data_IF_479664485592
#
_entry.id   IF_479664485592
#
_cell.length_a   1.000
_cell.length_b   1.000
_cell.length_c   1.000
_cell.angle_alpha   90.00
_cell.angle_beta   90.00
_cell.angle_gamma   90.00
#
_symmetry.space_group_name_H-M   'P 1'
#
loop_
_entity.id
_entity.type
_entity.pdbx_description
1 polymer ?
#
# COMPACT_ATOMS: atom_id res chain seq x y z
N UNK A 1 19.18 10.34 4.86
CA UNK A 1 18.89 11.02 3.69
C UNK A 1 19.61 12.13 3.43
N UNK A 2 20.55 12.30 2.64
CA UNK A 2 21.05 13.40 2.55
C UNK A 2 20.39 15.22 2.78
N UNK A 3 21.13 16.28 2.70
CA UNK A 3 20.19 17.26 2.92
C UNK A 3 19.88 17.65 1.53
N UNK A 4 20.15 17.13 0.62
CA UNK A 4 19.95 17.63 -1.16
C UNK A 4 19.04 16.70 -1.96
N UNK A 5 18.32 15.26 -1.19
CA UNK A 5 17.26 14.35 -1.41
C UNK A 5 16.23 15.87 -1.56
N UNK A 6 15.61 15.45 -2.96
CA UNK A 6 15.06 16.03 -3.54
C UNK A 6 13.71 14.73 -4.52
N UNK A 7 12.39 15.84 -4.25
CA UNK A 7 11.11 14.93 -5.02
C UNK A 7 11.28 16.21 -6.56
N UNK A 8 10.71 14.93 -7.98
CA UNK A 8 10.73 15.61 -8.99
C UNK A 8 8.68 15.76 -8.88
N UNK A 9 8.40 16.88 -9.13
CA UNK A 9 6.96 17.49 -9.00
C UNK A 9 6.35 16.98 -10.30
N UNK A 10 5.30 16.48 -10.15
CA UNK A 10 4.52 16.42 -11.42
C UNK A 10 2.97 16.40 -11.01
N UNK A 11 1.88 17.48 -12.15
CA UNK A 11 0.79 17.82 -11.44
C UNK A 11 -0.06 17.60 -12.58
N UNK A 12 -1.63 17.43 -11.65
CA UNK A 12 -2.21 17.59 -13.01
C UNK A 12 -3.83 18.33 -12.93
N UNK A 13 -4.07 18.40 -13.13
CA UNK A 13 -5.58 19.92 -12.79
C UNK A 13 -5.12 20.84 -12.24
N UNK A 14 -4.40 21.38 -12.14
CA UNK A 14 -3.43 22.50 -12.33
C UNK A 14 -3.43 22.13 -10.26
N UNK A 15 -2.79 20.79 -10.33
CA UNK A 15 -2.05 20.85 -8.75
C UNK A 15 -0.76 21.98 -8.59
N UNK A 16 -0.93 22.11 -7.38
CA UNK A 16 0.61 23.05 -6.95
C UNK A 16 1.28 22.26 -5.40
N UNK A 17 2.26 22.39 -5.29
CA UNK A 17 3.36 22.59 -4.22
C UNK A 17 3.78 24.08 -3.71
N UNK A 18 2.60 24.86 -3.14
CA UNK A 18 3.69 26.01 -2.65
C UNK A 18 4.76 25.92 -1.69
N UNK A 19 5.07 24.73 -1.06
CA UNK A 19 5.98 24.66 0.10
C UNK A 19 6.01 25.75 1.72
N UNK A 20 4.78 26.34 1.28
CA UNK A 20 4.07 27.03 2.51
C UNK A 20 4.03 25.97 3.67
N UNK A 21 4.41 26.14 4.93
CA UNK A 21 3.62 25.30 5.95
C UNK A 21 2.37 25.27 6.68
N UNK A 22 1.57 26.72 6.31
CA UNK A 22 0.35 26.79 6.70
C UNK A 22 -0.74 25.62 5.66
N UNK A 23 -0.03 25.37 4.06
CA UNK A 23 -0.85 24.77 3.22
C UNK A 23 -0.04 23.47 2.92
N UNK A 24 0.89 22.93 3.89
CA UNK A 24 1.42 21.76 3.72
C UNK A 24 0.16 20.89 4.62
N UNK A 25 0.12 19.70 3.75
CA UNK A 25 -0.75 18.12 4.23
C UNK A 25 0.18 17.84 5.22
N UNK A 26 -0.33 17.51 6.36
CA UNK A 26 0.02 16.67 7.19
C UNK A 26 0.25 14.83 6.19
N UNK A 27 -0.68 14.65 5.98
CA UNK A 27 -0.88 13.40 5.20
C UNK A 27 -0.01 13.18 4.02
N UNK A 28 0.31 14.45 3.12
CA UNK A 28 1.41 14.37 1.86
C UNK A 28 3.34 14.47 2.79
N UNK A 29 2.84 15.49 3.77
CA UNK A 29 4.94 15.25 4.52
C UNK A 29 4.68 13.67 5.27
N UNK A 30 3.63 12.95 5.72
CA UNK A 30 4.13 11.63 6.36
C UNK A 30 4.30 10.71 4.82
N UNK A 31 3.57 11.07 3.88
CA UNK A 31 3.95 10.15 2.74
C UNK A 31 5.15 10.29 1.96
N UNK A 32 5.45 11.51 2.04
CA UNK A 32 6.95 11.89 1.15
C UNK A 32 7.93 11.31 2.25
N UNK A 33 8.07 12.03 3.14
CA UNK A 33 8.94 11.44 4.76
C UNK A 33 9.06 9.99 4.67
N UNK A 34 8.29 9.33 4.73
CA UNK A 34 8.53 7.93 4.69
C UNK A 34 9.08 7.10 3.64
N UNK A 35 8.48 7.52 2.30
CA UNK A 35 8.75 7.14 0.61
C UNK A 35 10.57 7.56 0.57
N UNK A 36 10.42 8.70 0.20
CA UNK A 36 12.32 9.15 0.56
C UNK A 36 13.29 8.52 1.62
N UNK A 37 12.58 8.99 2.78
CA UNK A 37 13.19 8.15 4.13
C UNK A 37 13.71 6.51 3.70
N UNK A 38 12.95 5.68 3.30
CA UNK A 38 12.86 4.25 3.31
C UNK A 38 13.69 4.16 2.20
N UNK A 39 13.34 4.36 1.20
CA UNK A 39 13.80 4.27 -0.21
C UNK A 39 15.03 5.83 -0.27
N UNK A 40 15.84 5.80 0.51
CA UNK A 40 16.87 6.46 0.64
C UNK A 40 17.59 6.00 -0.95
N UNK A 41 17.74 7.17 -1.82
CA UNK A 41 18.77 6.88 -3.10
C UNK A 41 17.47 6.61 -4.78
N UNK A 42 16.66 6.20 -4.07
CA UNK A 42 15.65 5.95 -5.30
C UNK A 42 14.89 6.94 -6.07
N UNK A 43 15.26 7.48 -7.22
CA UNK A 43 14.42 8.71 -7.75
C UNK A 43 13.03 8.46 -7.27
N UNK A 44 12.17 9.90 -6.34
CA UNK A 44 11.09 9.80 -6.31
C UNK A 44 10.48 10.90 -7.07
N UNK A 45 9.30 11.08 -7.50
CA UNK A 45 8.47 11.73 -7.52
C UNK A 45 6.71 11.97 -6.92
N UNK A 46 6.45 13.42 -7.03
CA UNK A 46 5.34 13.69 -6.10
C UNK A 46 4.29 14.04 -7.11
N UNK A 47 2.96 13.32 -7.16
CA UNK A 47 2.02 13.82 -8.24
C UNK A 47 0.95 14.67 -7.52
N UNK A 48 1.09 15.98 -7.94
CA UNK A 48 -0.01 17.09 -7.05
C UNK A 48 -1.46 16.71 -8.09
N UNK A 49 -2.19 16.46 -7.63
CA UNK A 49 -3.89 16.55 -8.38
C UNK A 49 -4.99 17.70 -7.46
N UNK A 50 -5.07 18.40 -8.74
CA UNK A 50 -6.08 19.72 -8.28
C UNK A 50 -7.47 19.61 -8.69
N UNK A 51 -8.14 20.53 -8.04
CA UNK A 51 -9.47 20.30 -8.05
C UNK A 51 -9.87 18.87 -7.00
N UNK A 52 -11.17 19.18 -6.47
CA UNK A 52 -11.75 18.32 -5.49
C UNK A 52 -12.59 17.51 -5.90
N UNK A 53 -12.70 16.41 -7.42
CA UNK A 53 -13.55 15.52 -7.99
C UNK A 53 -12.67 14.44 -7.29
N UNK A 54 -12.85 13.51 -6.34
CA UNK A 54 -12.10 11.89 -6.23
C UNK A 54 -12.08 10.96 -7.18
N UNK A 55 -13.42 10.84 -7.73
CA UNK A 55 -13.81 10.05 -8.62
C UNK A 55 -12.82 10.37 -9.67
N UNK A 56 -13.12 12.11 -10.18
CA UNK A 56 -12.14 12.06 -11.69
C UNK A 56 -10.63 11.91 -11.43
N UNK A 57 -10.26 12.23 -10.29
CA UNK A 57 -8.97 12.40 -10.09
C UNK A 57 -7.83 11.20 -10.10
N UNK A 58 -9.04 9.91 -9.30
CA UNK A 58 -8.24 8.51 -9.52
C UNK A 58 -7.89 8.29 -11.30
N UNK A 59 -9.20 8.07 -12.37
CA UNK A 59 -9.20 7.92 -13.18
C UNK A 59 -8.35 8.80 -14.29
N UNK A 60 -8.54 10.13 -13.93
CA UNK A 60 -7.04 11.05 -14.52
C UNK A 60 -5.67 10.32 -14.34
N UNK A 61 -5.38 10.24 -12.96
CA UNK A 61 -4.15 9.02 -12.93
C UNK A 61 -3.87 8.15 -13.41
N UNK A 62 -5.17 6.96 -13.36
CA UNK A 62 -4.66 6.46 -14.28
C UNK A 62 -4.48 6.52 -16.27
N UNK A 63 -4.80 7.40 -16.34
CA UNK A 63 -4.44 7.96 -17.82
C UNK A 63 -3.14 9.03 -17.89
N UNK A 64 -2.95 9.57 -17.27
CA UNK A 64 -1.43 9.96 -16.97
C UNK A 64 -0.55 9.57 -16.78
N UNK A 65 -0.39 8.26 -16.15
CA UNK A 65 0.59 6.97 -16.08
C UNK A 65 0.44 6.31 -17.15
N UNK A 66 -0.92 6.33 -17.82
CA UNK A 66 -0.58 5.47 -19.44
C UNK A 66 0.27 6.07 -20.51
N UNK A 67 0.26 7.67 -20.04
CA UNK A 67 0.39 9.07 -21.09
C UNK A 67 2.17 9.04 -20.98
N UNK A 68 2.80 8.45 -19.73
CA UNK A 68 4.24 8.39 -19.39
C UNK A 68 5.14 7.16 -20.05
N UNK A 69 5.60 7.65 -21.12
CA UNK A 69 6.81 6.78 -21.65
C UNK A 69 7.48 5.86 -20.77
N UNK A 70 7.91 6.11 -19.77
CA UNK A 70 8.64 5.68 -18.23
C UNK A 70 7.80 5.64 -17.13
N UNK A 71 6.53 4.86 -17.25
CA UNK A 71 6.30 5.51 -15.88
C UNK A 71 6.80 4.91 -14.36
N UNK A 72 6.91 5.66 -13.45
CA UNK A 72 7.43 4.88 -11.99
C UNK A 72 6.67 3.45 -11.71
N UNK A 73 7.66 3.17 -11.44
CA UNK A 73 8.10 1.28 -11.13
C UNK A 73 7.32 0.70 -9.93
N UNK A 74 7.08 2.05 -8.84
CA UNK A 74 5.99 1.57 -8.09
C UNK A 74 5.19 3.14 -7.51
N UNK A 75 4.12 3.16 -7.47
CA UNK A 75 3.54 4.40 -6.35
C UNK A 75 2.77 4.18 -5.40
N UNK A 76 2.65 5.22 -4.44
CA UNK A 76 2.03 4.66 -3.52
C UNK A 76 0.92 6.35 -3.07
N UNK A 77 -0.27 5.71 -2.98
CA UNK A 77 -1.37 6.90 -2.54
C UNK A 77 -1.81 6.53 -1.05
N UNK A 78 -2.69 7.51 -0.35
CA UNK A 78 -3.16 7.68 1.15
C UNK A 78 -4.63 8.12 1.22
N UNK A 79 -5.24 7.80 -0.17
CA UNK A 79 -6.45 8.18 -0.63
C UNK A 79 -7.23 7.39 -0.62
N UNK A 80 -8.53 7.69 0.31
CA UNK A 80 -9.65 7.25 -0.30
C UNK A 80 -10.97 7.53 0.16
N UNK A 81 -12.14 6.41 -0.38
CA UNK A 81 -13.41 6.61 -0.32
C UNK A 81 -14.28 5.42 0.05
N UNK A 82 -15.00 5.34 0.53
CA UNK A 82 -16.47 4.14 0.62
C UNK A 82 -16.75 3.78 -0.93
N UNK A 83 -16.37 2.47 -1.14
CA UNK A 83 -16.64 1.74 -2.57
C UNK A 83 -18.04 2.15 -2.81
N UNK A 84 -19.33 2.42 -2.16
CA UNK A 84 -20.11 2.96 -2.27
C UNK A 84 -20.75 4.10 -3.01
N UNK A 85 -19.38 5.25 -2.73
CA UNK A 85 -19.61 6.75 -3.07
C UNK A 85 -19.06 6.19 -4.54
N UNK A 86 -18.74 5.22 -5.43
CA UNK A 86 -18.55 5.16 -6.72
C UNK A 86 -19.25 4.56 -7.61
N UNK A 87 -19.48 4.83 -8.58
CA UNK A 87 -19.96 4.06 -9.86
C UNK A 87 -19.35 2.33 -9.77
N UNK A 88 -19.92 1.71 -9.69
CA UNK A 88 -19.36 0.53 -9.96
C UNK A 88 -18.93 0.01 -11.22
N UNK A 89 -19.62 0.64 -12.46
CA UNK A 89 -19.33 1.06 -13.75
C UNK A 89 -17.94 2.08 -13.67
N UNK A 90 -17.32 2.56 -13.48
CA UNK A 90 -16.13 3.41 -12.83
C UNK A 90 -14.78 2.80 -12.40
N UNK A 91 -15.88 1.99 -11.50
CA UNK A 91 -14.62 1.24 -10.48
C UNK A 91 -14.38 0.11 -11.56
N UNK A 92 -15.16 -0.72 -12.37
CA UNK A 92 -14.74 -1.65 -12.66
C UNK A 92 -14.35 -1.37 -14.63
N UNK A 93 -14.35 0.21 -14.66
CA UNK A 93 -13.84 0.16 -15.57
C UNK A 93 -12.26 -0.29 -16.51
N UNK A 94 -12.31 -0.62 -17.66
CA UNK A 94 -10.63 -0.99 -18.31
C UNK A 94 -9.72 -0.08 -17.70
N UNK A 95 -9.73 1.05 -17.73
CA UNK A 95 -9.07 2.27 -17.55
C UNK A 95 -8.54 1.70 -16.10
N UNK A 96 -9.33 1.40 -15.14
CA UNK A 96 -8.78 1.28 -13.65
C UNK A 96 -8.31 -0.27 -13.65
N UNK A 97 -8.71 -0.67 -14.12
CA UNK A 97 -7.89 -2.36 -14.11
C UNK A 97 -6.82 -1.78 -14.70
N UNK A 98 -6.18 -1.17 -15.28
CA UNK A 98 -4.79 -1.03 -15.74
C UNK A 98 -3.93 -0.20 -14.62
N UNK A 99 -4.65 -0.09 -13.26
CA UNK A 99 -3.92 -0.11 -12.23
C UNK A 99 -3.46 -0.85 -12.00
N UNK A 100 -1.51 -1.05 -11.89
CA UNK A 100 -0.80 -1.95 -11.55
C UNK A 100 0.02 -1.13 -10.63
N UNK A 101 0.25 -1.63 -9.15
CA UNK A 101 1.39 -1.20 -8.08
C UNK A 101 0.25 -0.75 -6.84
N UNK A 102 1.75 -0.39 -5.94
CA UNK A 102 1.12 -0.39 -4.68
C UNK A 102 0.32 0.62 -3.89
N UNK A 103 -1.05 0.90 -4.70
CA UNK A 103 -2.07 1.74 -4.61
C UNK A 103 -2.20 1.22 -3.05
N UNK A 104 -2.59 2.11 -2.35
CA UNK A 104 -3.14 2.10 -0.84
C UNK A 104 -4.02 3.31 -0.25
N UNK A 105 -4.73 3.39 0.63
CA UNK A 105 -5.88 3.99 0.68
C UNK A 105 -6.21 4.42 2.16
N UNK A 106 -6.61 5.23 2.75
CA UNK A 106 -7.27 5.87 3.91
C UNK A 106 -8.53 5.32 3.90
N UNK A 107 -9.26 4.20 5.38
CA UNK A 107 -9.93 4.06 5.94
C UNK A 107 -10.64 2.53 5.88
N UNK A 108 -9.78 1.37 6.08
CA UNK A 108 -10.23 0.21 6.66
C UNK A 108 -11.11 0.48 7.89
N UNK A 109 -11.47 1.53 8.38
CA UNK A 109 -12.44 1.17 10.08
C UNK A 109 -13.16 0.13 9.56
N UNK A 110 -13.17 -0.97 9.85
CA UNK A 110 -14.85 -1.16 10.31
C UNK A 110 -15.69 -0.30 10.71
N UNK A 111 -16.69 -0.29 10.04
CA UNK A 111 -17.25 0.60 10.54
C UNK A 111 -18.79 0.15 10.95
N UNK A 112 -18.23 -0.59 12.40
CA UNK A 112 -19.14 -0.65 13.14
C UNK A 112 -18.62 0.45 14.14
N UNK A 113 -19.74 1.44 14.30
CA UNK A 113 -19.56 2.84 15.32
C UNK A 113 -19.41 4.10 14.41
N UNK A 114 -20.66 5.03 14.41
CA UNK A 114 -20.68 6.41 14.82
C UNK A 114 -19.74 7.09 14.79
N UNK A 115 -19.23 8.33 13.75
CA UNK A 115 -18.73 9.64 13.54
C UNK A 115 -17.27 9.50 13.86
N UNK A 116 -16.73 9.31 12.08
CA UNK A 116 -15.93 10.67 11.61
C UNK A 116 -16.39 10.77 10.19
N UNK A 117 -16.45 12.09 9.35
CA UNK A 117 -16.46 12.82 8.22
C UNK A 117 -17.32 11.99 6.96
N UNK A 118 -18.79 11.85 7.80
CA UNK A 118 -19.91 12.25 7.57
C UNK A 118 -21.05 10.83 7.52
N UNK A 119 -22.05 11.41 7.61
CA UNK A 119 -23.21 10.75 9.27
C UNK A 119 -24.08 10.24 7.99
N UNK A 120 -23.08 8.93 7.48
CA UNK A 120 -23.76 7.49 6.95
C UNK A 120 -23.63 6.48 8.36
N UNK A 121 -24.94 7.06 8.99
CA UNK A 121 -25.32 5.45 10.14
C UNK A 121 -25.25 4.27 8.70
N UNK A 122 -24.86 3.36 9.15
CA UNK A 122 -24.77 2.09 8.41
C UNK A 122 -26.31 1.54 8.89
N UNK A 123 -27.04 2.02 7.60
CA UNK A 123 -28.57 1.46 7.63
C UNK A 123 -28.62 0.04 8.69
N UNK A 124 -27.76 -0.62 7.61
CA UNK A 124 -27.97 -1.98 7.85
C UNK A 124 -26.81 -2.85 8.54
N UNK A 125 -26.34 -2.46 9.40
CA UNK A 125 -24.73 -3.20 10.36
C UNK A 125 -24.18 -4.02 9.55
N UNK A 126 -24.06 -3.69 8.37
CA UNK A 126 -22.86 -4.12 7.32
C UNK A 126 -21.63 -3.82 7.20
N UNK A 127 -20.91 -4.05 6.88
CA UNK A 127 -19.34 -3.38 6.16
C UNK A 127 -19.63 -2.42 4.98
N UNK A 128 -18.54 -1.73 5.21
CA UNK A 128 -18.64 -0.75 4.08
C UNK A 128 -17.57 -1.13 3.68
N UNK A 129 -16.86 -1.58 2.14
CA UNK A 129 -15.51 -1.45 1.80
C UNK A 129 -14.83 -0.24 1.09
N UNK A 130 -13.80 -0.11 0.81
CA UNK A 130 -13.33 0.95 0.60
C UNK A 130 -12.33 0.64 -0.77
N UNK A 131 -12.44 1.63 -1.76
CA UNK A 131 -12.08 1.86 -3.09
C UNK A 131 -11.20 2.86 -3.20
N UNK A 132 -9.69 3.12 -4.28
CA UNK A 132 -9.45 2.09 -4.74
C UNK A 132 -9.17 0.37 -3.77
N UNK A 133 -9.04 0.36 -2.50
CA UNK A 133 -8.12 -0.79 -1.86
C UNK A 133 -9.27 -2.07 -2.28
N UNK A 134 -10.46 -1.87 -2.64
CA UNK A 134 -10.97 -3.26 -3.03
C UNK A 134 -10.89 -3.44 -4.19
N UNK A 135 -10.03 -2.67 -5.35
CA UNK A 135 -9.48 -3.19 -6.41
C UNK A 135 -8.68 -4.00 -6.65
N UNK A 136 -8.90 -5.04 -7.38
CA UNK A 136 -8.10 -6.56 -7.44
C UNK A 136 -6.63 -6.42 -8.13
N UNK A 137 -6.80 -4.92 -9.39
CA UNK A 137 -5.34 -4.88 -9.36
C UNK A 137 -4.48 -3.97 -8.53
N UNK A 138 -5.17 -3.47 -7.69
CA UNK A 138 -4.35 -2.85 -6.82
C UNK A 138 -3.43 -3.44 -5.34
N UNK A 139 -2.54 -3.19 -5.30
CA UNK A 139 -1.77 -3.87 -3.90
C UNK A 139 -2.32 -3.56 -2.69
N UNK A 140 -3.15 -3.51 -2.02
CA UNK A 140 -4.04 -3.03 -0.65
C UNK A 140 -2.83 -3.16 0.63
N UNK A 141 -2.29 -2.21 1.39
CA UNK A 141 -1.86 -2.66 2.14
C UNK A 141 -2.36 -2.05 3.75
N UNK A 142 -2.19 -3.07 4.70
CA UNK A 142 -2.93 -2.69 5.88
C UNK A 142 -1.58 -2.48 6.98
N UNK A 143 -2.22 -2.23 7.86
CA UNK A 143 -1.54 -1.54 8.97
C UNK A 143 -1.01 -2.37 10.43
N UNK A 144 -0.18 -2.66 10.40
CA UNK A 144 -0.03 -3.53 12.29
C UNK A 144 0.49 -2.99 12.92
N UNK A 145 0.64 -2.92 14.56
CA UNK A 145 1.44 -1.82 15.47
C UNK A 145 1.92 -3.31 16.26
N UNK A 146 3.58 -2.64 16.93
CA UNK A 146 4.16 -3.52 18.23
C UNK A 146 5.25 -3.94 17.48
N UNK A 147 5.81 -4.63 18.16
CA UNK A 147 7.07 -5.51 17.57
C UNK A 147 7.24 -6.64 17.86
N UNK A 148 6.97 -7.27 19.48
CA UNK A 148 6.89 -8.23 19.57
C UNK A 148 5.84 -8.75 20.99
N UNK A 149 4.73 -9.43 20.85
CA UNK A 149 4.30 -9.44 19.39
C UNK A 149 3.66 -8.55 18.55
N UNK A 150 4.00 -8.31 17.11
CA UNK A 150 3.28 -7.32 15.88
C UNK A 150 1.99 -8.31 16.05
N UNK A 151 0.60 -7.03 15.67
CA UNK A 151 -0.52 -7.47 15.90
C UNK A 151 -1.09 -6.53 14.96
N UNK A 152 -2.73 -7.13 14.56
CA UNK A 152 -3.47 -6.07 13.43
C UNK A 152 -3.84 -4.69 14.68
N UNK A 153 -3.99 -3.51 13.44
CA UNK A 153 -4.53 -2.70 14.12
C UNK A 153 -5.78 -2.51 13.79
N UNK A 154 -6.52 -2.01 14.58
CA UNK A 154 -8.23 -2.44 14.78
C UNK A 154 -8.79 -2.04 13.81
N UNK A 155 -8.56 -1.63 12.54
CA UNK A 155 -8.95 -0.98 11.16
C UNK A 155 -8.09 -1.43 10.20
N UNK A 156 -8.43 -2.82 10.10
CA UNK A 156 -7.81 -3.39 8.42
C UNK A 156 -8.53 -4.58 8.17
N UNK A 157 -8.74 -4.92 7.01
CA UNK A 157 -9.27 -5.92 6.52
C UNK A 157 -10.88 -5.46 6.43
N UNK A 158 -11.32 -6.23 4.85
CA UNK A 158 -12.79 -5.96 4.52
C UNK A 158 -12.79 -7.12 3.00
N UNK A 159 -14.43 -6.99 2.72
CA UNK A 159 -14.42 -7.29 1.56
C UNK A 159 -15.45 -6.89 0.43
N UNK A 160 -14.75 -6.58 -0.92
CA UNK A 160 -15.54 -5.27 -1.87
C UNK A 160 -17.16 -6.45 -2.12
N UNK A 161 -17.91 -5.21 -2.49
CA UNK A 161 -19.09 -5.58 -3.22
C UNK A 161 -19.47 -5.31 -4.59
N UNK A 162 -18.04 -4.40 -5.34
CA UNK A 162 -18.13 -4.82 -6.52
C UNK A 162 -17.04 -5.86 -7.33
N UNK A 163 -15.88 -6.21 -6.83
CA UNK A 163 -15.18 -6.96 -7.30
C UNK A 163 -15.63 -8.48 -6.40
N UNK A 164 -15.63 -9.19 -7.39
CA UNK A 164 -15.43 -10.72 -6.68
C UNK A 164 -13.58 -11.13 -6.41
N UNK A 165 -13.82 -11.89 -5.66
CA UNK A 165 -12.46 -12.70 -5.15
C UNK A 165 -11.52 -13.04 -6.45
N UNK A 166 -10.58 -12.40 -6.59
CA UNK A 166 -9.69 -12.42 -7.73
C UNK A 166 -9.13 -13.76 -7.73
N UNK A 167 -8.69 -14.55 -8.78
CA UNK A 167 -7.90 -15.63 -9.06
C UNK A 167 -6.91 -16.76 -8.18
N UNK A 168 -5.96 -14.72 -7.84
CA UNK A 168 -4.73 -15.69 -6.94
C UNK A 168 -5.45 -15.48 -5.18
N UNK A 169 -6.63 -15.04 -4.66
CA UNK A 169 -6.67 -14.73 -3.45
C UNK A 169 -7.68 -15.94 -3.54
N UNK A 170 -8.26 -16.87 -3.48
CA UNK A 170 -9.19 -17.70 -3.86
C UNK A 170 -8.93 -19.05 -2.45
N UNK A 171 -8.08 -19.17 -2.85
CA UNK A 171 -8.24 -20.48 -1.94
C UNK A 171 -7.69 -19.57 -0.08
N UNK A 172 -6.85 -18.16 0.02
CA UNK A 172 -6.98 -17.31 1.09
C UNK A 172 -8.10 -16.90 1.42
N UNK A 173 -8.91 -16.59 0.58
CA UNK A 173 -10.48 -16.09 0.94
C UNK A 173 -11.16 -17.38 1.72
N UNK A 174 -10.65 -18.49 0.67
CA UNK A 174 -11.68 -19.75 1.15
C UNK A 174 -11.15 -20.12 2.95
N UNK A 175 -10.19 -20.16 2.78
CA UNK A 175 -9.98 -20.45 4.34
C UNK A 175 -9.98 -19.33 5.23
N UNK A 176 -10.26 -18.38 5.18
CA UNK A 176 -10.49 -17.45 5.97
C UNK A 176 -11.81 -17.24 6.32
N UNK A 177 -12.69 -17.39 5.67
CA UNK A 177 -13.89 -17.30 5.58
C UNK A 177 -14.62 -18.52 6.76
N UNK A 178 -13.67 -19.90 6.80
CA UNK A 178 -13.60 -21.51 8.08
C UNK A 178 -13.32 -20.46 9.19
N UNK A 179 -12.65 -18.95 9.35
CA UNK A 179 -12.62 -18.93 10.85
C UNK A 179 -13.54 -17.60 10.95
N UNK A 180 -14.41 -17.17 10.60
CA UNK A 180 -15.36 -16.33 10.76
C UNK A 180 -16.59 -16.85 11.74
N UNK A 181 -16.27 -16.16 12.87
CA UNK A 181 -17.56 -16.17 14.01
C UNK A 181 -19.28 -16.18 13.10
N UNK A 182 -20.04 -17.18 13.37
CA UNK A 182 -21.24 -17.24 12.91
C UNK A 182 -21.59 -15.79 12.98
N UNK A 183 -21.82 -15.33 14.57
CA UNK A 183 -21.77 -13.58 14.18
C UNK A 183 -21.86 -12.50 13.35
N UNK A 184 -20.73 -12.76 12.22
CA UNK A 184 -20.73 -12.79 11.18
C UNK A 184 -21.54 -12.39 9.75
N UNK A 185 -21.91 -13.48 10.13
CA UNK A 185 -23.07 -13.93 8.99
C UNK A 185 -24.03 -12.86 8.21
N UNK A 186 -23.91 -12.48 7.46
CA UNK A 186 -24.97 -11.35 6.51
C UNK A 186 -24.15 -9.75 6.61
N UNK A 187 -23.17 -9.70 7.54
CA UNK A 187 -22.49 -8.49 7.53
C UNK A 187 -21.69 -7.98 6.34
N UNK A 188 -20.96 -8.94 5.68
CA UNK A 188 -20.03 -8.49 4.73
C UNK A 188 -20.28 -9.51 3.35
N UNK A 189 -19.28 -9.18 2.44
CA UNK A 189 -19.71 -9.86 0.86
C UNK A 189 -18.73 -11.31 0.77
N UNK A 190 -19.08 -12.35 1.55
CA UNK A 190 -18.61 -13.14 1.23
C UNK A 190 -17.57 -13.76 -0.23
N UNK A 191 -18.22 -13.51 -1.23
CA UNK A 191 -17.81 -13.72 -2.60
C UNK A 191 -16.97 -12.56 -3.41
N UNK A 192 -16.67 -11.48 -2.67
CA UNK A 192 -15.90 -10.15 -2.75
C UNK A 192 -14.45 -10.17 -2.77
N UNK A 193 -13.91 -9.61 -3.33
CA UNK A 193 -12.07 -9.76 -2.70
C UNK A 193 -12.08 -9.20 -1.43
N UNK A 194 -11.26 -10.31 -0.98
CA UNK A 194 -10.87 -9.41 0.01
C UNK A 194 -9.43 -8.61 0.16
N UNK A 195 -9.10 -7.72 1.06
CA UNK A 195 -8.10 -6.87 0.87
C UNK A 195 -8.08 -6.09 2.82
N UNK A 196 -7.09 -6.28 2.92
CA UNK A 196 -5.90 -6.17 2.39
C UNK A 196 -4.99 -7.10 1.85
N UNK A 197 -3.82 -6.91 0.71
CA UNK A 197 -2.80 -8.23 0.37
C UNK A 197 -1.59 -8.16 1.16
N UNK A 198 -1.56 -7.37 2.16
CA UNK A 198 -0.02 -6.87 2.60
C UNK A 198 -0.17 -6.14 3.96
N UNK A 199 0.71 -6.53 4.67
CA UNK A 199 0.41 -5.05 6.09
C UNK A 199 1.85 -4.97 6.66
N UNK A 200 2.01 -3.99 7.35
CA UNK A 200 3.31 -3.49 7.50
C UNK A 200 2.98 -2.48 8.30
N UNK A 201 4.12 -1.99 9.55
CA UNK A 201 3.87 -0.89 11.15
C UNK A 201 3.36 -0.06 10.06
N UNK A 202 2.33 1.00 11.19
CA UNK A 202 1.48 2.13 10.68
C UNK A 202 1.00 2.31 11.68
N UNK A 203 1.96 2.22 12.91
CA UNK A 203 1.67 3.02 14.19
C UNK A 203 2.30 3.72 15.37
N UNK A 204 2.29 5.00 15.68
CA UNK A 204 3.66 5.81 15.97
C UNK A 204 4.59 6.13 15.17
N UNK A 205 4.32 6.24 14.43
CA UNK A 205 5.47 6.79 13.13
C UNK A 205 5.40 8.45 13.43
N UNK A 206 6.88 8.95 13.50
CA UNK A 206 7.48 9.88 14.18
C UNK A 206 7.60 10.40 12.37
N UNK A 207 7.39 11.48 12.23
CA UNK A 207 7.50 12.74 11.30
C UNK A 207 7.30 14.06 11.69
N UNK A 208 7.88 15.01 10.67
CA UNK A 208 8.14 15.90 10.73
C UNK A 208 6.99 16.96 9.95
N UNK A 209 6.34 18.25 10.66
CA UNK A 209 5.38 18.83 9.72
C UNK A 209 4.93 20.60 10.75
N UNK A 210 5.13 21.27 9.50
CA UNK A 210 5.46 22.51 10.24
C UNK A 210 6.73 23.13 11.19
N UNK A 211 7.60 22.01 11.24
CA UNK A 211 9.00 22.36 12.25
C UNK A 211 8.79 21.59 13.42
N UNK A 212 7.08 21.06 13.53
CA UNK A 212 6.64 20.28 15.01
C UNK A 212 7.51 18.63 14.42
N UNK A 213 7.47 17.96 15.52
CA UNK A 213 7.64 16.84 15.59
C UNK A 213 5.92 15.91 16.22
N UNK A 214 5.64 15.01 15.44
CA UNK A 214 4.32 14.51 15.39
C UNK A 214 4.65 12.93 15.40
N UNK A 215 3.49 12.55 15.89
CA UNK A 215 3.05 10.93 16.15
C UNK A 215 1.99 10.69 15.06
N UNK A 216 2.58 10.15 13.64
CA UNK A 216 0.99 9.42 12.93
C UNK A 216 0.75 8.29 12.85
N UNK A 217 -0.37 7.47 12.14
CA UNK A 217 -0.19 6.60 11.92
C UNK A 217 -1.51 5.89 11.21
N UNK A 218 -2.16 4.47 11.01
CA UNK A 218 -3.04 4.69 9.95
C UNK A 218 -2.16 3.66 9.12
N UNK A 219 -3.08 3.11 8.08
CA UNK A 219 -2.55 2.58 6.63
C UNK A 219 -1.83 3.67 5.84
N UNK A 220 -1.71 4.89 5.78
CA UNK A 220 -1.08 6.19 5.38
C UNK A 220 0.47 5.99 5.39
N UNK A 221 0.85 5.12 6.85
CA UNK A 221 2.29 5.11 7.26
C UNK A 221 2.76 3.48 6.81
N UNK A 222 1.37 2.89 6.91
CA UNK A 222 2.24 1.58 6.18
C UNK A 222 2.04 1.66 4.49
N UNK A 223 1.69 1.77 3.67
CA UNK A 223 1.61 1.82 2.76
C UNK A 223 3.39 2.82 1.96
N UNK A 224 3.41 3.70 1.96
CA UNK A 224 4.62 4.56 1.55
C UNK A 224 6.06 3.20 1.89
N UNK A 225 5.64 2.88 3.39
CA UNK A 225 6.39 2.09 3.95
C UNK A 225 6.76 0.81 3.30
N UNK A 226 5.70 0.06 2.62
CA UNK A 226 5.83 -1.12 1.56
C UNK A 226 6.11 -0.90 0.43
N UNK A 227 5.51 0.21 0.12
CA UNK A 227 6.21 0.94 -1.38
C UNK A 227 7.51 0.98 -1.52
N UNK A 228 7.94 1.67 -0.85
CA UNK A 228 9.59 1.89 -0.53
C UNK A 228 10.43 0.40 -0.38
N UNK A 229 10.31 -0.10 0.60
CA UNK A 229 10.10 -1.90 0.11
C UNK A 229 10.75 -2.41 -1.42
N UNK A 230 9.10 -2.49 -1.75
CA UNK A 230 9.03 -2.66 -3.42
C UNK A 230 9.98 -1.45 -4.26
N UNK A 231 10.09 -0.75 -3.86
CA UNK A 231 11.00 0.14 -4.56
C UNK A 231 12.74 -0.11 -4.87
N UNK A 232 13.24 -0.05 -3.36
CA UNK A 232 14.63 -0.59 -2.88
C UNK A 232 14.82 -1.79 -3.86
N UNK A 233 13.61 -3.02 -3.81
CA UNK A 233 14.01 -4.49 -4.53
C UNK A 233 14.23 -4.00 -5.89
N UNK A 234 13.11 -3.23 -6.47
CA UNK A 234 13.66 -2.54 -7.88
C UNK A 234 14.70 -2.12 -8.21
N UNK A 235 15.04 -1.68 -7.83
CA UNK A 235 16.58 -0.79 -7.45
C UNK A 235 17.21 -1.61 -8.00
N UNK A 236 17.29 -2.89 -6.83
CA UNK A 236 18.45 -3.83 -7.32
C UNK A 236 17.79 -5.02 -8.20
N UNK A 237 16.87 -4.85 -8.63
CA UNK A 237 16.53 -6.03 -9.57
C UNK A 237 16.91 -5.32 -10.98
N UNK A 238 16.74 -4.12 -11.16
CA UNK A 238 17.48 -2.84 -12.44
C UNK A 238 18.79 -2.93 -12.28
N UNK A 239 19.82 -2.74 -11.17
CA UNK A 239 20.96 -3.04 -10.95
C UNK A 239 21.98 -4.22 -11.83
N UNK A 240 21.03 -5.57 -11.44
CA UNK A 240 21.17 -6.76 -12.08
C UNK A 240 20.74 -7.11 -13.65
N UNK A 241 20.43 -5.86 -13.79
CA UNK A 241 19.07 -6.38 -15.37
C UNK A 241 18.39 -7.15 -15.42
N UNK A 242 17.46 -7.56 -14.33
CA UNK A 242 16.10 -8.23 -14.23
C UNK A 242 15.21 -7.23 -14.52
N UNK A 243 13.82 -7.42 -14.74
CA UNK A 243 12.57 -7.16 -15.11
C UNK A 243 12.07 -5.93 -13.04
N UNK A 244 11.90 -5.41 -13.13
CA UNK A 244 11.52 -4.83 -12.14
C UNK A 244 9.82 -6.01 -11.48
N UNK A 245 9.68 -5.71 -10.45
CA UNK A 245 8.13 -6.49 -9.62
C UNK A 245 7.18 -5.22 -10.14
N UNK A 246 6.34 -5.70 -11.20
CA UNK A 246 5.16 -4.92 -11.73
C UNK A 246 3.83 -5.49 -10.84
N UNK A 247 2.94 -6.08 -11.13
CA UNK A 247 1.44 -6.42 -10.07
C UNK A 247 2.28 -7.55 -9.23
N UNK A 248 1.91 -7.13 -8.47
CA UNK A 248 2.73 -8.22 -7.27
C UNK A 248 1.56 -9.21 -6.73
N UNK A 249 0.56 -9.26 -6.66
CA UNK A 249 -0.82 -9.98 -5.45
C UNK A 249 -0.45 -11.20 -5.72
N UNK A 250 -0.17 -11.89 -7.00
CA UNK A 250 -0.33 -13.04 -7.65
C UNK A 250 0.80 -13.50 -6.54
N UNK A 251 1.72 -13.04 -6.90
CA UNK A 251 3.18 -13.56 -6.21
C UNK A 251 2.94 -13.33 -4.80
N UNK A 252 2.59 -12.37 -3.60
CA UNK A 252 2.41 -12.32 -2.48
C UNK A 252 1.53 -13.71 -1.77
N UNK A 253 0.22 -14.25 -2.80
CA UNK A 253 -0.81 -14.96 -2.76
C UNK A 253 0.22 -16.33 -2.69
N UNK A 254 0.93 -16.84 -3.50
CA UNK A 254 1.84 -17.86 -3.97
C UNK A 254 2.71 -18.00 -2.82
N UNK A 255 3.61 -16.98 -2.50
CA UNK A 255 4.63 -17.26 -1.38
C UNK A 255 4.12 -17.15 0.19
N UNK A 256 2.45 -16.35 0.39
CA UNK A 256 2.27 -16.43 1.67
C UNK A 256 1.51 -17.81 1.94
N UNK A 257 1.03 -18.47 1.38
CA UNK A 257 0.81 -20.30 1.50
C UNK A 257 -0.68 -19.80 2.44
N UNK A 258 -1.85 -19.19 2.27
CA UNK A 258 -3.00 -18.38 2.44
C UNK A 258 -2.67 -18.34 4.46
N UNK A 259 -1.81 -18.18 4.52
CA UNK A 259 -1.03 -17.87 6.12
C UNK A 259 -1.18 -16.67 6.44
N UNK A 260 -0.50 -15.66 5.34
CA UNK A 260 0.18 -14.26 5.90
C UNK A 260 -0.57 -13.27 5.70
N UNK A 261 -1.96 -13.26 6.75
CA UNK A 261 -2.29 -11.89 7.11
C UNK A 261 -1.06 -11.25 8.14
N UNK A 262 0.01 -11.96 8.22
CA UNK A 262 0.14 -11.21 9.92
C UNK A 262 1.98 -11.34 9.51
N UNK A 263 3.04 -11.80 8.18
CA UNK A 263 4.30 -11.73 8.73
C UNK A 263 4.75 -11.32 7.73
N UNK A 264 4.36 -10.33 6.65
CA UNK A 264 5.81 -9.43 6.12
C UNK A 264 6.94 -8.88 6.72
N UNK A 265 6.79 -8.34 8.31
CA UNK A 265 7.75 -7.97 8.55
C UNK A 265 8.30 -8.35 10.32
N UNK A 266 8.62 -10.19 10.64
CA UNK A 266 9.49 -10.04 11.41
C UNK A 266 10.81 -9.80 10.74
N UNK A 267 11.34 -8.89 11.79
CA UNK A 267 12.81 -8.45 11.52
C UNK A 267 13.97 -9.72 12.86
N UNK A 268 14.08 -10.86 12.68
CA UNK A 268 14.58 -11.80 13.53
C UNK A 268 15.88 -11.64 13.03
N UNK A 269 16.68 -10.80 13.64
CA UNK A 269 17.92 -10.81 13.41
C UNK A 269 18.39 -10.13 12.36
N UNK A 270 18.40 -8.97 12.19
CA UNK A 270 18.73 -8.23 10.86
C UNK A 270 18.56 -8.94 9.43
N UNK A 271 17.86 -9.78 8.81
CA UNK A 271 17.44 -10.48 7.99
C UNK A 271 15.95 -10.71 7.57
N UNK A 272 14.99 -10.24 6.75
CA UNK A 272 13.90 -10.08 6.51
C UNK A 272 13.46 -12.02 5.89
N UNK A 273 12.65 -11.99 7.01
CA UNK A 273 12.18 -13.70 6.40
C UNK A 273 11.93 -14.07 4.87
N UNK A 274 11.57 -13.15 4.76
CA UNK A 274 10.69 -13.22 2.83
C UNK A 274 12.30 -13.08 2.08
N UNK A 275 13.66 -13.38 2.34
CA UNK A 275 14.65 -13.55 1.60
C UNK A 275 15.52 -15.28 1.58
N UNK A 276 14.65 -15.90 2.41
CA UNK A 276 15.33 -17.35 2.86
C UNK A 276 14.13 -17.79 1.68
N UNK A 277 12.93 -17.35 1.41
CA UNK A 277 12.09 -17.78 0.52
C UNK A 277 12.19 -16.99 -0.77
N UNK A 278 12.55 -16.33 -0.88
CA UNK A 278 13.20 -15.74 -2.80
C UNK A 278 14.02 -16.30 -2.65
N UNK A 279 15.41 -17.23 -1.57
CA UNK A 279 16.38 -17.38 -2.57
C UNK A 279 16.00 -19.16 -2.81
N UNK A 280 15.12 -19.45 -2.02
CA UNK A 280 14.61 -21.22 -2.59
C UNK A 280 13.91 -21.02 -3.73
N UNK A 281 12.99 -19.81 -3.91
CA UNK A 281 12.31 -19.95 -5.45
C UNK A 281 12.90 -19.06 -6.27
N UNK A 282 14.06 -18.62 -6.26
CA UNK A 282 15.03 -18.33 -7.60
C UNK A 282 16.03 -19.16 -7.65
N UNK A 283 16.46 -20.34 -7.12
CA UNK A 283 17.03 -21.57 -7.13
C UNK A 283 18.42 -21.29 -7.37
N UNK A 284 19.28 -21.89 -5.96
CA UNK A 284 20.66 -22.28 -5.90
C UNK A 284 21.53 -21.00 -6.29
N UNK A 285 21.35 -20.05 -6.43
CA UNK A 285 22.50 -18.94 -7.05
C UNK A 285 23.23 -18.06 -5.78
N UNK A 286 24.15 -18.71 -5.31
CA UNK A 286 25.23 -18.03 -4.02
C UNK A 286 25.27 -16.99 -4.42
N UNK A 287 25.09 -16.52 -5.29
CA UNK A 287 25.31 -14.85 -5.31
C UNK A 287 24.30 -13.94 -4.97
N UNK A 288 23.10 -14.20 -4.75
CA UNK A 288 22.02 -13.25 -4.25
C UNK A 288 21.69 -12.96 -2.39
N UNK A 289 22.79 -14.02 -1.73
CA UNK A 289 23.47 -13.90 -0.11
C UNK A 289 24.18 -12.88 -0.26
N UNK A 290 24.90 -12.60 -1.28
CA UNK A 290 26.46 -11.30 -0.85
C UNK A 290 26.15 -10.04 -1.43
N UNK A 291 24.72 -10.10 -2.31
CA UNK A 291 24.05 -9.60 -2.88
C UNK A 291 23.49 -8.41 -1.59
N UNK A 292 22.86 -8.98 -0.99
CA UNK A 292 21.91 -8.24 0.39
C UNK A 292 22.87 -8.19 1.40
N UNK A 293 23.81 -9.03 1.62
CA UNK A 293 24.25 -8.41 2.77
C UNK A 293 25.39 -7.23 2.58
N UNK A 294 25.54 -7.21 1.33
CA UNK A 294 25.96 -5.28 0.83
C UNK A 294 25.13 -3.79 0.82
N UNK A 295 23.97 -4.77 1.13
CA UNK A 295 22.65 -3.58 1.14
C UNK A 295 22.46 -3.05 2.96
N UNK A 296 22.41 -4.40 3.60
CA UNK A 296 22.19 -3.81 4.87
C UNK A 296 23.50 -3.80 5.68
N UNK A 297 24.58 -3.62 5.63
CA UNK A 297 25.58 -3.75 6.30
C UNK A 297 26.38 -1.86 6.10
N UNK A 298 26.31 -1.02 6.76
CA UNK A 298 26.96 0.42 6.42
C UNK A 298 28.18 -0.10 7.50
N UNK A 299 29.63 -0.91 6.48
CA UNK A 299 31.21 -0.20 6.96
C UNK A 299 31.69 -1.37 6.51
N UNK A 300 32.15 -1.12 4.75
CA UNK A 300 33.54 -1.77 5.32
C UNK A 300 34.53 -1.03 3.96
N UNK A 301 35.65 -0.26 3.67
CA UNK A 301 36.34 0.12 2.93
C UNK A 301 37.19 -0.83 2.66
N UNK A 302 37.47 -1.08 1.13
CA UNK A 302 38.09 -1.94 0.64
C UNK A 302 38.41 -0.90 -1.30
#
# INVERSE_FOLDING_TARGET
MPPSATFTLLTMDKGTNPQDPDQAGVETNLDIQYTGGVATGVPLQFLSIGKFDFPAAILDTTTFLDGIENPPTVMTTSYGSAEDFFRQSMATSKNLQRLHGAWCMWDIRILRLRRLWSARKCSNNTFIPVFPASCPFVTSVGSTQGFTPEKAVNFTGEFSNFFPAAYYQTEAVAGFLETIPDDFSGIFNTTGCGFPDASTQGWNFEMVADGEVLLKGGTSASSPTFASIIALINDRLISVRKPVLDFINPWVYILGGGQLLAQIIVWKRGIPLWLDTLQQYLGGLNTFSRVLTAVLDPVSPT
#
